data_IF_631899209624
#
_entry.id   IF_631899209624
#
_cell.length_a   1.000
_cell.length_b   1.000
_cell.length_c   1.000
_cell.angle_alpha   90.00
_cell.angle_beta   90.00
_cell.angle_gamma   90.00
#
_symmetry.space_group_name_H-M   'P 1'
#
loop_
_entity.id
_entity.type
_entity.pdbx_description
1 polymer ?
#
# COMPACT_ATOMS: atom_id res chain seq x y z
N UNK A 1 0.88 0.74 15.51
CA UNK A 1 1.35 1.86 15.12
C UNK A 1 1.18 2.77 16.58
N UNK A 2 2.50 3.39 17.21
CA UNK A 2 2.06 4.14 18.37
C UNK A 2 3.60 5.10 17.56
N UNK A 3 3.32 6.31 17.33
CA UNK A 3 4.18 7.28 17.23
C UNK A 3 4.27 7.76 18.68
N UNK A 4 5.59 7.10 19.44
CA UNK A 4 6.52 7.91 20.56
C UNK A 4 6.42 8.84 20.52
N UNK A 5 5.98 10.05 20.72
CA UNK A 5 6.18 11.94 21.07
C UNK A 5 6.73 11.75 22.34
N UNK A 6 7.98 12.79 21.99
CA UNK A 6 8.85 13.59 22.99
C UNK A 6 8.54 13.63 24.61
N UNK A 7 7.30 13.49 24.74
CA UNK A 7 6.33 13.76 25.97
C UNK A 7 6.63 12.65 27.17
N UNK A 8 6.40 11.89 26.52
CA UNK A 8 5.74 10.43 27.67
C UNK A 8 7.07 9.36 27.41
N UNK A 9 7.09 9.35 28.74
CA UNK A 9 8.86 8.07 28.78
C UNK A 9 8.83 6.73 28.22
N UNK A 10 9.52 6.48 27.81
CA UNK A 10 10.00 5.37 27.33
C UNK A 10 8.96 4.15 28.22
N UNK A 11 7.87 3.49 26.92
CA UNK A 11 7.38 2.33 27.96
C UNK A 11 8.47 0.79 28.41
N UNK A 12 8.46 0.52 29.14
CA UNK A 12 9.30 -0.97 29.88
C UNK A 12 9.42 -1.61 29.06
N UNK A 13 8.58 -2.16 27.93
CA UNK A 13 8.39 -2.80 26.99
C UNK A 13 9.69 -3.26 25.58
N UNK A 14 10.61 -1.44 25.80
CA UNK A 14 11.88 -1.32 24.80
C UNK A 14 12.65 -1.44 25.50
N UNK A 15 12.84 -1.97 26.55
CA UNK A 15 14.33 -2.61 26.94
C UNK A 15 15.05 -3.23 26.29
N UNK A 16 14.13 -3.96 25.55
CA UNK A 16 14.64 -4.93 24.32
C UNK A 16 16.30 -4.83 23.44
N UNK A 17 16.55 -3.85 23.29
CA UNK A 17 17.26 -3.24 22.57
C UNK A 17 18.64 -3.25 23.52
N UNK A 18 18.96 -4.10 24.26
CA UNK A 18 20.30 -4.27 24.91
C UNK A 18 20.93 -5.12 23.19
N UNK A 19 21.03 -4.53 22.38
CA UNK A 19 22.10 -5.06 21.49
C UNK A 19 23.36 -4.79 21.67
N UNK A 20 24.67 -4.94 22.09
CA UNK A 20 25.89 -4.62 22.53
C UNK A 20 26.51 -3.00 21.54
N UNK A 21 25.89 -2.79 20.49
CA UNK A 21 25.86 -2.03 18.91
C UNK A 21 25.24 -0.45 19.45
N UNK A 22 24.21 -0.51 20.61
CA UNK A 22 23.45 0.79 20.93
C UNK A 22 23.06 0.68 22.47
N UNK A 23 23.61 2.50 22.90
CA UNK A 23 23.35 2.89 24.12
C UNK A 23 22.30 3.81 24.27
N UNK A 24 21.12 3.46 25.23
CA UNK A 24 20.27 4.57 25.65
C UNK A 24 20.97 5.61 26.49
N UNK A 25 21.13 7.25 26.12
CA UNK A 25 21.94 8.06 27.22
C UNK A 25 21.34 9.06 27.23
N UNK A 26 20.94 9.98 28.33
CA UNK A 26 19.87 10.85 28.99
C UNK A 26 21.13 11.82 28.92
N UNK A 27 20.80 12.99 28.14
CA UNK A 27 21.24 14.56 28.44
C UNK A 27 20.34 15.93 28.19
N UNK A 28 20.30 16.67 29.22
CA UNK A 28 19.95 17.97 29.63
C UNK A 28 18.55 17.78 29.02
N UNK A 29 17.70 16.72 30.20
CA UNK A 29 16.27 16.36 30.07
C UNK A 29 15.72 15.45 28.68
N UNK A 30 16.23 15.19 27.47
CA UNK A 30 16.18 14.40 26.44
C UNK A 30 16.67 13.40 26.07
N UNK A 31 16.22 11.86 25.92
CA UNK A 31 16.41 10.87 25.84
C UNK A 31 17.33 10.37 24.22
N UNK A 32 18.63 9.68 24.18
CA UNK A 32 19.17 9.82 22.79
C UNK A 32 19.70 7.97 22.77
N UNK A 33 19.73 8.05 21.03
CA UNK A 33 20.14 6.57 20.80
C UNK A 33 21.43 6.57 20.84
N UNK A 34 22.58 6.37 20.87
CA UNK A 34 23.72 5.73 20.31
C UNK A 34 24.86 4.97 19.78
N UNK A 35 25.44 4.94 18.73
CA UNK A 35 25.82 3.61 18.24
C UNK A 35 26.84 3.03 19.09
N UNK A 36 27.98 4.27 19.50
CA UNK A 36 29.00 3.96 20.25
C UNK A 36 29.41 5.24 21.42
N UNK A 37 30.56 4.96 21.56
CA UNK A 37 31.15 6.12 23.00
C UNK A 37 31.57 6.95 21.78
N UNK A 38 31.75 7.23 20.74
CA UNK A 38 31.99 7.96 19.71
C UNK A 38 30.80 8.21 18.98
N UNK A 39 30.22 9.23 19.86
CA UNK A 39 29.16 10.39 19.99
C UNK A 39 28.27 10.83 19.20
N UNK A 40 27.72 10.02 18.01
CA UNK A 40 27.44 9.63 16.90
C UNK A 40 25.81 9.81 16.76
N UNK A 41 24.81 10.85 16.42
CA UNK A 41 23.18 11.09 17.09
C UNK A 41 22.53 10.21 15.92
N UNK A 42 21.80 8.77 16.53
CA UNK A 42 20.70 8.35 16.03
C UNK A 42 19.49 8.62 16.13
N UNK A 43 18.84 9.29 15.19
CA UNK A 43 16.86 9.23 15.13
C UNK A 43 16.27 8.64 15.95
N UNK A 44 15.21 8.84 16.03
CA UNK A 44 14.12 7.78 16.80
C UNK A 44 13.98 6.36 15.67
N UNK A 45 14.64 5.38 16.32
CA UNK A 45 13.76 3.93 15.21
C UNK A 45 12.74 4.24 14.93
N UNK A 46 12.16 3.63 13.72
CA UNK A 46 11.02 3.42 13.08
C UNK A 46 10.93 1.92 13.03
N UNK A 47 10.20 1.06 13.55
CA UNK A 47 10.02 -0.22 13.79
C UNK A 47 8.79 -0.49 12.96
N UNK A 48 9.00 -1.30 11.71
CA UNK A 48 8.61 -2.42 10.65
C UNK A 48 8.48 -3.52 10.88
N UNK A 49 6.90 -4.23 11.37
CA UNK A 49 6.63 -5.31 11.60
C UNK A 49 6.07 -6.02 10.40
N UNK A 50 6.64 -7.57 10.02
CA UNK A 50 6.50 -8.11 9.11
C UNK A 50 5.50 -9.30 9.52
N UNK A 51 4.77 -10.00 8.26
CA UNK A 51 3.86 -10.68 8.18
C UNK A 51 3.94 -12.24 8.42
N UNK A 52 5.85 -12.67 8.54
CA UNK A 52 6.41 -13.49 9.09
C UNK A 52 7.15 -13.22 10.27
N UNK A 53 6.52 -12.00 11.21
CA UNK A 53 6.94 -11.97 12.42
C UNK A 53 8.10 -11.36 12.79
N UNK A 54 9.26 -10.94 11.48
CA UNK A 54 10.03 -10.53 11.64
C UNK A 54 10.09 -8.75 12.25
N UNK A 55 11.09 -8.42 12.52
CA UNK A 55 10.80 -6.66 13.11
C UNK A 55 12.11 -5.90 12.13
N UNK A 56 11.84 -4.87 11.46
CA UNK A 56 12.91 -4.00 10.27
C UNK A 56 12.76 -2.95 11.75
N UNK A 57 14.19 -2.29 11.96
CA UNK A 57 14.13 -1.19 12.38
C UNK A 57 15.32 -0.59 11.38
N UNK A 58 14.27 1.01 11.20
CA UNK A 58 15.48 1.69 10.36
C UNK A 58 15.57 2.42 11.56
N UNK A 59 16.95 3.52 11.05
CA UNK A 59 17.43 4.41 12.04
C UNK A 59 18.41 5.45 11.00
N UNK A 60 18.42 6.81 11.16
CA UNK A 60 19.36 7.68 10.59
C UNK A 60 20.55 8.30 11.55
N UNK A 61 21.75 7.69 10.95
CA UNK A 61 22.78 8.22 11.54
C UNK A 61 22.88 9.60 10.94
N UNK A 62 23.39 10.78 12.18
CA UNK A 62 23.31 12.00 11.88
C UNK A 62 22.07 12.85 11.74
N UNK A 63 20.99 12.89 12.46
CA UNK A 63 19.86 13.83 12.39
C UNK A 63 19.38 14.14 11.08
N UNK A 64 18.24 15.15 10.97
CA UNK A 64 17.15 15.31 9.63
C UNK A 64 17.89 15.99 8.68
N UNK A 65 18.34 15.34 7.89
CA UNK A 65 18.73 15.52 6.67
C UNK A 65 19.24 15.41 5.87
N UNK A 66 20.91 15.40 6.39
CA UNK A 66 22.03 14.10 5.34
C UNK A 66 22.63 13.06 6.48
N UNK A 67 21.86 12.21 7.01
CA UNK A 67 22.01 10.76 7.56
C UNK A 67 21.69 9.72 6.75
N UNK A 68 23.06 8.69 7.88
CA UNK A 68 22.90 7.05 6.62
C UNK A 68 21.57 6.46 7.03
N UNK A 69 20.78 5.90 5.88
CA UNK A 69 19.77 5.10 6.54
C UNK A 69 20.62 3.74 6.64
N UNK A 70 20.18 3.10 8.21
CA UNK A 70 20.92 2.31 8.75
C UNK A 70 19.76 1.39 9.25
N UNK A 71 20.03 0.07 8.43
CA UNK A 71 18.61 -1.06 8.67
C UNK A 71 18.89 -2.44 9.25
N UNK A 72 18.53 -3.06 10.16
CA UNK A 72 18.68 -4.65 10.95
C UNK A 72 17.40 -4.80 11.15
N UNK A 73 17.22 -6.27 10.98
CA UNK A 73 16.13 -7.64 11.00
C UNK A 73 16.35 -8.29 12.51
N UNK A 74 15.50 -8.22 13.10
CA UNK A 74 14.73 -9.21 14.28
C UNK A 74 14.19 -10.23 13.40
N UNK A 75 14.83 -11.74 13.65
CA UNK A 75 14.11 -13.15 13.43
C UNK A 75 13.27 -13.98 14.33
N UNK A 76 13.30 -13.29 15.25
CA UNK A 76 13.34 -13.91 16.48
C UNK A 76 13.88 -14.50 17.20
N UNK A 77 14.93 -14.70 17.22
CA UNK A 77 16.39 -15.09 17.96
C UNK A 77 17.45 -14.61 17.96
N UNK A 78 17.29 -13.46 17.13
CA UNK A 78 18.54 -12.53 17.25
C UNK A 78 18.38 -10.90 15.96
N UNK A 79 19.08 -9.98 16.47
CA UNK A 79 19.37 -9.30 15.29
C UNK A 79 20.59 -9.54 14.19
N UNK A 80 20.17 -9.33 12.89
CA UNK A 80 20.97 -9.40 12.25
C UNK A 80 22.20 -7.71 12.04
N UNK A 81 23.26 -7.67 11.35
CA UNK A 81 24.16 -7.22 11.23
C UNK A 81 23.50 -6.15 10.85
N UNK A 82 23.65 -4.68 11.06
CA UNK A 82 23.59 -3.47 10.81
C UNK A 82 23.81 -3.09 9.55
N UNK A 83 22.93 -3.05 8.38
CA UNK A 83 23.60 -2.26 7.05
C UNK A 83 23.50 -0.78 6.58
N UNK A 84 24.16 -0.58 5.97
CA UNK A 84 23.90 0.83 5.82
C UNK A 84 23.56 0.61 4.24
N UNK A 85 22.10 1.37 4.28
CA UNK A 85 21.66 1.62 2.75
C UNK A 85 22.23 2.87 1.98
N UNK A 86 22.51 3.83 2.38
CA UNK A 86 22.93 5.49 1.86
C UNK A 86 24.26 5.51 2.32
N UNK A 87 25.12 6.20 1.98
CA UNK A 87 26.48 6.89 2.09
C UNK A 87 26.69 8.70 2.29
N UNK A 88 24.90 8.72 3.13
CA UNK A 88 24.76 10.10 3.79
C UNK A 88 24.97 11.44 3.09
N UNK A 89 25.85 10.78 1.88
CA UNK A 89 25.68 12.68 0.82
C UNK A 89 24.59 12.20 -0.01
N UNK A 90 23.59 12.05 0.16
CA UNK A 90 22.49 12.87 -0.60
C UNK A 90 22.97 14.50 0.40
N UNK A 91 23.09 15.61 -0.61
CA UNK A 91 22.99 16.72 -0.32
C UNK A 91 21.65 17.41 0.42
N UNK A 92 21.75 17.85 1.54
CA UNK A 92 19.93 18.15 2.09
C UNK A 92 19.54 19.09 0.90
N UNK A 93 19.33 19.38 -0.23
CA UNK A 93 18.65 19.49 -1.52
C UNK A 93 17.91 18.76 -2.15
N UNK A 94 18.51 17.02 -1.82
CA UNK A 94 17.55 16.15 -2.67
C UNK A 94 16.50 15.41 -1.57
N UNK A 95 15.76 16.05 -0.68
CA UNK A 95 14.85 15.06 0.70
C UNK A 95 14.12 16.48 0.07
N UNK A 96 13.98 17.33 -0.62
CA UNK A 96 12.72 17.89 -1.00
C UNK A 96 12.37 17.19 -2.27
N UNK A 97 11.65 16.70 -2.52
CA UNK A 97 10.50 16.20 -3.84
C UNK A 97 11.50 14.87 -3.89
N UNK A 98 11.25 13.56 -3.00
CA UNK A 98 11.03 12.29 -2.85
C UNK A 98 10.01 12.14 -2.62
N UNK A 99 9.37 11.23 -3.74
CA UNK A 99 7.81 10.35 -3.71
C UNK A 99 7.75 9.06 -3.72
N UNK A 100 8.20 8.15 -2.53
CA UNK A 100 8.31 6.71 -2.68
C UNK A 100 8.74 6.14 -1.14
N UNK A 101 8.57 4.95 -1.73
CA UNK A 101 8.55 3.67 -0.12
C UNK A 101 9.22 2.33 -0.90
N UNK A 102 10.23 2.07 0.70
CA UNK A 102 10.53 0.89 0.67
C UNK A 102 9.37 -0.19 0.88
N UNK A 103 9.57 -1.27 0.41
CA UNK A 103 8.57 -2.20 0.29
C UNK A 103 9.71 -3.89 0.95
N UNK A 104 9.66 -4.39 1.88
CA UNK A 104 9.94 -5.97 1.64
C UNK A 104 8.79 -6.74 1.71
N UNK A 105 9.06 -7.78 0.34
CA UNK A 105 8.64 -9.07 0.30
C UNK A 105 9.18 -10.26 -0.34
N UNK A 106 8.52 -11.37 0.19
CA UNK A 106 9.10 -12.52 0.02
C UNK A 106 10.91 -12.69 0.03
N UNK A 107 11.59 -11.85 1.58
CA UNK A 107 12.92 -11.84 1.75
C UNK A 107 13.38 -10.67 1.07
N UNK A 108 12.91 -9.68 0.11
CA UNK A 108 13.66 -9.00 -0.83
C UNK A 108 13.51 -7.65 0.20
N UNK A 109 14.23 -6.49 -0.33
CA UNK A 109 13.66 -5.03 -0.10
C UNK A 109 13.48 -4.53 -1.33
N UNK A 110 12.16 -3.92 -1.74
CA UNK A 110 11.78 -3.06 -3.00
C UNK A 110 11.76 -1.98 -2.14
N UNK A 111 12.65 -0.98 -3.50
CA UNK A 111 12.50 0.40 -3.42
C UNK A 111 11.83 1.08 -4.61
N UNK A 112 10.83 1.78 -4.12
CA UNK A 112 9.99 2.25 -5.76
C UNK A 112 9.82 3.98 -5.10
N UNK A 113 10.26 5.10 -6.05
CA UNK A 113 10.04 6.07 -5.75
C UNK A 113 10.36 7.25 -7.13
N UNK A 114 9.33 8.16 -6.99
CA UNK A 114 9.69 9.29 -7.74
C UNK A 114 10.61 10.06 -7.13
N UNK A 115 11.73 10.58 -8.21
CA UNK A 115 12.50 12.16 -7.50
C UNK A 115 12.11 12.70 -8.11
N UNK A 116 11.51 14.04 -8.35
CA UNK A 116 11.72 15.15 -8.78
C UNK A 116 13.42 16.10 -8.89
N UNK A 117 13.97 16.16 -9.41
CA UNK A 117 15.46 16.46 -9.46
C UNK A 117 15.43 17.81 -9.34
N UNK A 118 16.04 18.67 -8.33
CA UNK A 118 15.73 19.86 -8.63
C UNK A 118 17.09 20.13 -9.20
N UNK A 119 17.27 20.63 -10.54
CA UNK A 119 18.68 21.09 -11.01
C UNK A 119 19.34 21.37 -10.66
N UNK A 120 20.11 21.03 -9.71
CA UNK A 120 21.30 20.66 -8.84
C UNK A 120 22.11 20.66 -10.03
N UNK A 121 23.16 21.59 -10.89
CA UNK A 121 23.96 21.35 -11.60
C UNK A 121 24.07 20.68 -12.59
N UNK A 122 24.55 20.84 -14.25
CA UNK A 122 24.39 20.37 -15.01
C UNK A 122 25.37 19.33 -15.32
N UNK A 123 26.13 18.66 -14.84
CA UNK A 123 27.55 17.90 -14.55
C UNK A 123 26.86 16.13 -13.98
N UNK A 124 26.04 15.90 -13.29
CA UNK A 124 26.09 14.78 -12.75
C UNK A 124 24.67 14.14 -13.51
N UNK A 125 25.33 13.38 -14.81
CA UNK A 125 24.81 12.56 -15.77
C UNK A 125 24.03 11.01 -14.77
N UNK A 126 23.03 11.29 -13.85
CA UNK A 126 21.46 10.29 -13.77
C UNK A 126 20.89 10.07 -14.77
N UNK A 127 21.12 9.32 -15.15
CA UNK A 127 20.17 9.00 -15.94
C UNK A 127 18.84 8.63 -15.49
N UNK A 128 17.89 9.70 -16.64
CA UNK A 128 16.44 9.51 -15.81
C UNK A 128 15.48 8.10 -16.17
N UNK A 129 15.47 7.00 -15.22
CA UNK A 129 14.36 5.97 -15.09
C UNK A 129 12.95 6.19 -15.07
N UNK A 130 13.08 7.09 -15.81
CA UNK A 130 11.53 8.16 -15.80
C UNK A 130 11.07 7.25 -16.73
N UNK A 131 10.33 5.68 -15.89
CA UNK A 131 8.60 5.76 -16.78
C UNK A 131 8.45 5.24 -15.30
N UNK A 132 8.75 4.85 -14.09
CA UNK A 132 7.96 3.79 -12.82
C UNK A 132 7.03 4.85 -11.95
N UNK A 133 7.21 6.13 -11.91
CA UNK A 133 6.49 7.10 -11.21
C UNK A 133 4.83 6.53 -10.96
N UNK A 134 4.28 6.24 -12.44
CA UNK A 134 2.81 5.75 -12.56
C UNK A 134 2.41 4.59 -12.23
N UNK A 135 3.64 3.42 -12.10
CA UNK A 135 3.50 2.22 -12.27
C UNK A 135 3.53 1.97 -10.71
N UNK A 136 4.68 2.86 -10.40
CA UNK A 136 4.51 3.27 -8.10
C UNK A 136 3.00 3.34 -7.72
N UNK A 137 2.68 4.09 -8.34
CA UNK A 137 1.44 4.59 -7.99
C UNK A 137 0.36 3.56 -7.38
N UNK A 138 0.68 2.99 -8.31
CA UNK A 138 -0.49 1.96 -8.60
C UNK A 138 -0.34 1.08 -7.80
N UNK A 139 1.03 0.23 -8.01
CA UNK A 139 1.53 -0.59 -6.30
C UNK A 139 1.34 -0.09 -4.97
N UNK A 140 1.34 1.51 -4.81
CA UNK A 140 1.34 1.95 -3.70
C UNK A 140 -0.05 1.56 -3.16
N UNK A 141 -1.31 1.69 -4.35
CA UNK A 141 -2.44 1.64 -4.43
C UNK A 141 -2.63 0.09 -3.55
N UNK A 142 -2.04 -0.72 -4.57
CA UNK A 142 -2.60 -2.41 -4.11
C UNK A 142 -1.62 -2.84 -2.74
N UNK A 143 -1.01 -2.45 -2.06
CA UNK A 143 -0.59 -1.89 -1.19
C UNK A 143 -1.25 -2.01 -0.03
N UNK A 144 -1.78 -0.63 -0.02
CA UNK A 144 -3.27 -0.34 0.80
C UNK A 144 -3.90 -1.50 0.48
N UNK A 145 -4.10 -1.83 -0.14
CA UNK A 145 -5.15 -3.37 -0.54
C UNK A 145 -4.80 -4.45 0.45
N UNK A 146 -3.36 -4.60 0.14
CA UNK A 146 -3.49 -5.87 1.00
C UNK A 146 -2.92 -5.48 2.31
N UNK A 147 -2.79 -4.33 3.07
CA UNK A 147 -2.57 -3.77 3.98
C UNK A 147 -4.23 -3.81 4.95
N UNK A 148 -5.39 -3.50 4.29
CA UNK A 148 -6.40 -3.42 4.63
C UNK A 148 -6.64 -4.62 4.63
N UNK A 149 -6.81 -5.49 3.60
CA UNK A 149 -7.47 -7.27 3.48
C UNK A 149 -6.65 -7.72 4.93
N UNK A 150 -5.51 -7.90 5.07
CA UNK A 150 -4.40 -8.48 6.18
C UNK A 150 -5.01 -7.83 7.75
N UNK A 151 -5.39 -6.77 8.01
CA UNK A 151 -6.13 -6.39 9.33
C UNK A 151 -7.60 -6.63 9.13
N UNK A 152 -8.24 -6.64 7.98
CA UNK A 152 -9.26 -7.23 7.93
C UNK A 152 -9.58 -8.66 8.32
N UNK A 153 -8.79 -9.79 7.75
CA UNK A 153 -8.32 -10.99 8.20
C UNK A 153 -8.03 -10.83 9.85
N UNK A 154 -7.82 -10.16 10.21
CA UNK A 154 -7.54 -10.19 11.70
C UNK A 154 -8.67 -10.29 12.83
N UNK A 155 -9.63 -9.18 12.11
CA UNK A 155 -10.85 -9.18 12.72
C UNK A 155 -11.98 -10.44 11.89
N UNK A 156 -11.75 -10.67 11.52
CA UNK A 156 -12.96 -11.90 10.73
C UNK A 156 -12.45 -13.10 11.55
N UNK A 157 -11.01 -13.13 11.68
CA UNK A 157 -10.47 -14.57 12.11
C UNK A 157 -10.79 -14.88 14.06
N UNK A 158 -12.23 -15.04 14.03
CA UNK A 158 -12.81 -15.05 15.76
C UNK A 158 -13.78 -15.99 15.54
N UNK A 159 -13.86 -17.00 16.49
CA UNK A 159 -14.20 -18.19 16.05
C UNK A 159 -16.31 -17.88 16.89
N UNK A 160 -17.30 -18.05 16.14
CA UNK A 160 -18.66 -17.87 16.59
C UNK A 160 -18.60 -19.84 17.37
N UNK A 161 -18.65 -20.51 17.18
CA UNK A 161 -18.56 -22.03 17.30
C UNK A 161 -19.07 -21.83 18.66
N UNK A 162 -20.32 -22.13 19.47
CA UNK A 162 -20.65 -22.30 21.22
C UNK A 162 -21.82 -21.57 21.01
N UNK A 163 -21.93 -20.38 20.24
CA UNK A 163 -22.54 -19.41 20.73
C UNK A 163 -24.33 -19.86 20.12
N UNK A 164 -24.77 -21.29 19.87
CA UNK A 164 -25.93 -21.71 19.49
C UNK A 164 -26.61 -20.79 19.24
N UNK A 165 -27.88 -20.96 18.70
CA UNK A 165 -28.84 -20.09 18.27
C UNK A 165 -28.69 -18.70 18.62
N UNK A 166 -28.79 -18.22 19.81
CA UNK A 166 -28.42 -17.14 20.97
C UNK A 166 -28.20 -16.92 22.08
N UNK A 167 -28.58 -17.91 23.16
CA UNK A 167 -27.79 -17.80 24.62
C UNK A 167 -26.41 -18.77 25.01
N UNK A 168 -25.98 -19.42 23.47
CA UNK A 168 -24.67 -20.21 24.18
C UNK A 168 -25.01 -21.55 24.03
N UNK A 169 -24.00 -22.54 24.06
CA UNK A 169 -24.31 -23.91 24.20
C UNK A 169 -24.49 -24.50 25.69
N UNK A 170 -25.48 -25.46 25.91
CA UNK A 170 -25.44 -25.72 27.31
C UNK A 170 -24.55 -27.03 27.67
N UNK A 171 -23.99 -27.17 26.22
CA UNK A 171 -22.59 -28.37 26.05
C UNK A 171 -21.41 -27.89 26.97
N UNK A 172 -20.88 -28.49 28.02
CA UNK A 172 -20.14 -27.75 28.39
C UNK A 172 -18.59 -27.56 27.94
N UNK A 173 -18.48 -26.82 26.65
CA UNK A 173 -17.22 -27.34 25.53
C UNK A 173 -16.17 -25.96 25.50
N UNK A 174 -15.00 -26.72 25.73
CA UNK A 174 -13.77 -25.46 25.44
C UNK A 174 -13.91 -24.73 24.48
N UNK A 175 -14.24 -23.48 24.27
CA UNK A 175 -14.47 -23.23 22.87
C UNK A 175 -12.83 -22.61 22.74
N UNK A 176 -11.61 -22.31 23.55
CA UNK A 176 -10.80 -21.82 22.99
C UNK A 176 -10.11 -23.22 22.56
N UNK A 177 -10.58 -24.47 23.21
CA UNK A 177 -10.43 -25.84 22.34
C UNK A 177 -10.36 -25.54 20.60
N UNK A 178 -12.06 -25.49 20.64
CA UNK A 178 -12.30 -25.09 18.88
C UNK A 178 -12.29 -24.25 18.31
N UNK A 179 -11.49 -22.78 18.45
CA UNK A 179 -11.04 -22.15 18.00
C UNK A 179 -9.50 -22.83 17.96
N UNK A 180 -8.94 -23.26 18.31
CA UNK A 180 -7.46 -23.50 18.03
C UNK A 180 -7.66 -24.92 16.95
N UNK A 181 -8.41 -25.61 17.24
CA UNK A 181 -8.94 -26.68 16.07
C UNK A 181 -9.27 -26.50 14.74
N UNK A 182 -10.26 -25.25 14.74
CA UNK A 182 -10.08 -24.54 13.60
C UNK A 182 -9.50 -23.28 12.66
N UNK A 183 -8.36 -23.45 13.61
CA UNK A 183 -7.77 -22.30 13.19
C UNK A 183 -7.69 -20.62 13.61
N UNK A 184 -8.67 -20.60 14.18
CA UNK A 184 -9.17 -18.99 14.70
C UNK A 184 -7.83 -18.30 15.69
N UNK A 185 -7.97 -17.38 15.78
CA UNK A 185 -7.02 -16.80 16.60
C UNK A 185 -7.54 -16.42 17.89
N UNK A 186 -9.19 -16.44 17.72
CA UNK A 186 -9.60 -16.41 19.24
C UNK A 186 -11.54 -16.87 18.95
N UNK A 187 -11.92 -15.81 19.91
CA UNK A 187 -13.21 -16.20 20.20
C UNK A 187 -14.12 -15.04 19.90
N UNK A 188 -15.21 -15.12 19.24
CA UNK A 188 -16.19 -13.83 19.79
C UNK A 188 -16.74 -14.05 20.91
N UNK A 189 -16.54 -13.12 22.03
CA UNK A 189 -17.22 -13.04 23.76
C UNK A 189 -18.57 -12.91 23.72
N UNK A 190 -19.47 -12.52 23.29
CA UNK A 190 -20.91 -12.50 23.27
C UNK A 190 -21.81 -13.75 22.29
N UNK A 191 -22.78 -14.12 22.53
CA UNK A 191 -23.49 -15.16 21.70
C UNK A 191 -24.89 -14.70 21.27
N UNK A 192 -25.14 -13.36 21.51
CA UNK A 192 -25.86 -12.55 20.56
C UNK A 192 -25.37 -12.16 19.37
N UNK A 193 -23.80 -11.48 19.89
CA UNK A 193 -23.07 -10.76 18.46
C UNK A 193 -23.08 -12.03 17.99
N UNK A 194 -22.40 -12.94 18.11
CA UNK A 194 -21.36 -13.67 16.92
C UNK A 194 -22.77 -14.58 16.29
N UNK A 195 -23.91 -14.35 16.93
CA UNK A 195 -25.13 -15.17 15.20
C UNK A 195 -25.79 -13.78 14.80
N UNK A 196 -25.90 -12.70 15.32
CA UNK A 196 -26.36 -11.37 14.62
C UNK A 196 -25.24 -10.79 13.61
N UNK A 197 -24.59 -10.33 14.07
CA UNK A 197 -23.57 -9.38 13.38
C UNK A 197 -22.90 -9.25 12.03
N UNK A 198 -22.95 -9.52 11.03
CA UNK A 198 -22.28 -9.33 9.75
C UNK A 198 -21.10 -7.79 9.31
N UNK A 199 -20.85 -7.08 10.58
CA UNK A 199 -19.88 -6.30 10.47
C UNK A 199 -18.66 -7.04 9.67
N UNK A 200 -17.73 -8.10 9.87
CA UNK A 200 -16.98 -8.51 9.40
C UNK A 200 -16.93 -9.07 7.74
N UNK A 201 -18.24 -9.48 7.59
CA UNK A 201 -18.30 -9.33 5.81
C UNK A 201 -18.03 -8.01 5.41
N UNK A 202 -18.88 -6.64 5.84
CA UNK A 202 -18.96 -5.65 5.41
C UNK A 202 -17.95 -5.33 5.21
N UNK A 203 -17.07 -5.44 6.60
CA UNK A 203 -15.45 -5.12 6.32
C UNK A 203 -15.07 -5.12 5.14
N UNK A 204 -14.88 -7.37 5.02
CA UNK A 204 -14.15 -7.44 3.58
C UNK A 204 -14.56 -7.25 2.39
N UNK A 205 -15.81 -7.12 1.83
CA UNK A 205 -16.67 -6.41 1.20
C UNK A 205 -16.18 -5.22 0.55
N UNK A 206 -16.12 -3.87 1.63
CA UNK A 206 -15.56 -2.92 1.43
C UNK A 206 -14.54 -2.76 1.27
N UNK A 207 -13.33 -3.74 1.66
CA UNK A 207 -11.75 -3.97 0.97
C UNK A 207 -11.50 -4.29 -0.14
N UNK A 208 -12.45 -5.10 -0.60
CA UNK A 208 -12.37 -5.47 -1.98
C UNK A 208 -13.10 -4.49 -2.92
N UNK A 209 -14.08 -3.92 -2.53
CA UNK A 209 -14.68 -2.70 -3.30
C UNK A 209 -13.78 -1.63 -3.57
N UNK A 210 -12.98 -1.36 -2.35
CA UNK A 210 -11.52 -0.30 -2.50
C UNK A 210 -10.77 -1.09 -3.79
N UNK A 211 -10.22 -2.17 -3.75
CA UNK A 211 -9.51 -2.92 -4.67
C UNK A 211 -10.04 -2.57 -5.87
N UNK A 212 -11.33 -3.05 -6.13
CA UNK A 212 -11.93 -2.67 -7.39
C UNK A 212 -11.84 -1.52 -8.10
N UNK A 213 -11.94 -0.81 -6.85
CA UNK A 213 -11.79 1.07 -7.38
C UNK A 213 -10.42 1.14 -8.25
N UNK A 214 -9.54 0.39 -7.20
CA UNK A 214 -8.04 1.23 -7.98
C UNK A 214 -8.01 -0.07 -9.12
N UNK A 215 -8.38 -1.20 -9.64
CA UNK A 215 -7.89 -1.42 -10.62
C UNK A 215 -8.65 -1.65 -11.88
N UNK A 216 -9.99 -0.28 -11.31
CA UNK A 216 -11.11 0.12 -12.42
C UNK A 216 -10.40 1.26 -13.18
N UNK A 217 -9.35 1.61 -11.82
CA UNK A 217 -8.26 3.35 -12.44
C UNK A 217 -7.55 2.90 -13.56
N UNK A 218 -6.75 2.00 -12.80
CA UNK A 218 -5.64 1.18 -14.09
C UNK A 218 -5.95 0.30 -14.88
N UNK A 219 -7.32 0.20 -15.18
CA UNK A 219 -8.24 -0.45 -16.22
C UNK A 219 -8.45 0.95 -17.18
N UNK A 220 -8.80 1.96 -16.83
CA UNK A 220 -9.27 3.12 -18.00
C UNK A 220 -8.28 3.53 -18.20
N UNK A 221 -6.50 3.81 -17.35
CA UNK A 221 -5.47 4.11 -17.52
C UNK A 221 -4.79 3.51 -19.27
N UNK A 222 -4.67 2.15 -18.41
CA UNK A 222 -4.26 1.08 -19.81
C UNK A 222 -5.18 0.87 -21.29
N UNK A 223 -6.99 1.33 -20.97
CA UNK A 223 -7.52 1.31 -21.94
C UNK A 223 -7.15 2.54 -23.06
N UNK A 224 -7.49 3.61 -21.97
CA UNK A 224 -6.86 5.03 -23.08
C UNK A 224 -5.63 4.76 -23.47
N UNK A 225 -4.49 4.36 -23.18
CA UNK A 225 -3.20 4.40 -23.73
C UNK A 225 -3.18 3.31 -24.58
N UNK A 226 -3.98 2.40 -24.60
CA UNK A 226 -4.16 1.68 -25.77
C UNK A 226 -4.72 2.04 -26.72
N UNK A 227 -5.14 3.10 -26.96
CA UNK A 227 -6.12 3.36 -28.03
C UNK A 227 -5.22 3.93 -29.54
N UNK A 228 -5.77 3.78 -30.14
CA UNK A 228 -4.68 4.70 -32.09
C UNK A 228 -4.28 6.00 -31.67
N UNK A 229 -5.22 6.96 -30.65
CA UNK A 229 -4.85 8.66 -30.35
C UNK A 229 -3.91 8.71 -29.72
N UNK A 230 -3.28 7.82 -28.35
CA UNK A 230 -2.42 7.52 -27.68
C UNK A 230 -1.22 6.20 -28.23
N UNK A 231 -0.92 5.25 -28.33
CA UNK A 231 -0.61 4.03 -28.70
C UNK A 231 0.62 4.04 -27.69
N UNK A 232 0.68 4.36 -26.68
CA UNK A 232 1.70 4.33 -25.44
C UNK A 232 1.98 2.88 -25.04
N UNK A 233 0.67 1.90 -25.28
CA UNK A 233 0.99 0.65 -24.54
C UNK A 233 0.70 -0.34 -25.95
N UNK A 234 0.93 -1.43 -26.38
CA UNK A 234 0.06 -2.45 -27.13
C UNK A 234 0.34 -3.85 -25.99
N UNK A 235 -1.17 -3.89 -26.18
CA UNK A 235 -1.72 -5.10 -25.18
C UNK A 235 -1.99 -6.56 -26.20
N UNK A 236 -1.35 -7.55 -25.60
CA UNK A 236 -1.04 -8.89 -25.76
C UNK A 236 -2.13 -9.43 -26.56
N UNK A 237 -2.37 -9.72 -27.85
CA UNK A 237 -3.71 -10.87 -28.27
C UNK A 237 -4.13 -11.49 -27.51
N UNK A 238 -3.24 -12.21 -26.11
CA UNK A 238 -4.22 -13.15 -25.90
C UNK A 238 -5.15 -11.99 -24.19
N UNK A 239 -5.21 -10.82 -24.60
CA UNK A 239 -5.65 -10.24 -23.63
C UNK A 239 -6.43 -9.30 -24.01
N UNK A 240 -7.16 -9.45 -25.66
CA UNK A 240 -7.74 -8.20 -26.17
C UNK A 240 -8.64 -9.42 -27.19
N UNK A 241 -9.40 -9.12 -27.42
CA UNK A 241 -10.49 -9.14 -28.77
C UNK A 241 -10.10 -8.28 -29.90
N UNK A 242 -9.98 -8.94 -31.43
CA UNK A 242 -10.21 -8.29 -32.81
C UNK A 242 -11.85 -7.75 -33.09
N UNK A 243 -11.95 -6.66 -33.47
CA UNK A 243 -13.21 -6.60 -34.20
C UNK A 243 -13.72 -7.67 -35.69
N UNK A 244 -14.45 -8.02 -35.54
CA UNK A 244 -14.82 -8.67 -36.75
C UNK A 244 -15.23 -8.18 -37.83
N UNK A 245 -14.84 -6.20 -37.99
CA UNK A 245 -15.24 -5.66 -38.99
C UNK A 245 -13.74 -4.84 -39.53
N UNK A 246 -12.66 -4.76 -37.95
CA UNK A 246 -11.43 -4.20 -38.77
C UNK A 246 -10.49 -5.24 -37.71
N UNK A 247 -9.51 -5.69 -38.62
CA UNK A 247 -8.76 -7.18 -38.49
C UNK A 247 -7.83 -6.56 -37.08
N UNK A 248 -6.74 -5.20 -37.58
CA UNK A 248 -6.07 -4.24 -36.76
C UNK A 248 -6.47 -3.70 -35.29
N UNK A 249 -7.71 -3.74 -35.06
CA UNK A 249 -8.61 -3.21 -33.90
C UNK A 249 -8.51 -4.30 -32.89
N UNK A 250 -7.25 -4.18 -31.99
CA UNK A 250 -7.75 -4.69 -30.72
C UNK A 250 -8.23 -4.35 -29.39
N UNK A 251 -9.43 -4.67 -29.12
CA UNK A 251 -9.88 -4.31 -27.67
C UNK A 251 -9.84 -4.64 -26.97
N UNK A 252 -9.73 -3.53 -25.79
CA UNK A 252 -9.16 -3.74 -24.33
C UNK A 252 -10.28 -4.01 -23.53
N UNK A 253 -11.26 -5.28 -23.97
CA UNK A 253 -12.18 -6.29 -23.39
C UNK A 253 -12.03 -6.26 -21.92
N UNK A 254 -10.95 -6.77 -21.42
CA UNK A 254 -10.88 -7.63 -20.29
C UNK A 254 -10.65 -6.27 -19.15
N UNK A 255 -10.05 -4.88 -19.34
CA UNK A 255 -10.03 -3.83 -18.82
C UNK A 255 -11.02 -3.05 -19.09
N UNK A 256 -12.26 -3.74 -19.62
CA UNK A 256 -13.29 -2.45 -19.75
C UNK A 256 -13.91 -3.43 -19.13
N UNK A 257 -14.68 -4.57 -18.97
CA UNK A 257 -14.70 -5.88 -18.45
C UNK A 257 -14.43 -5.87 -16.37
N UNK A 258 -13.30 -5.49 -16.37
CA UNK A 258 -12.38 -5.20 -14.96
C UNK A 258 -13.56 -3.79 -14.50
N UNK A 259 -13.56 -2.51 -15.22
CA UNK A 259 -14.32 -1.65 -14.44
C UNK A 259 -16.19 -1.80 -14.30
N UNK A 260 -16.53 -2.82 -15.17
CA UNK A 260 -18.31 -2.81 -15.59
C UNK A 260 -18.20 -4.05 -14.12
N UNK A 261 -17.38 -4.41 -13.99
CA UNK A 261 -17.40 -5.70 -12.80
C UNK A 261 -17.20 -5.11 -11.61
N UNK A 262 -16.33 -3.88 -11.42
CA UNK A 262 -16.30 -2.92 -10.53
C UNK A 262 -17.63 -2.58 -9.72
N UNK A 263 -18.55 -1.57 -10.79
CA UNK A 263 -19.63 -1.46 -10.38
C UNK A 263 -20.46 -2.44 -9.83
N UNK A 264 -20.76 -3.99 -9.92
CA UNK A 264 -20.94 -5.09 -9.21
C UNK A 264 -20.85 -5.17 -7.91
N UNK A 265 -18.99 -5.12 -7.49
CA UNK A 265 -18.57 -5.46 -6.45
C UNK A 265 -19.33 -4.11 -5.57
N UNK A 266 -19.38 -2.83 -6.04
CA UNK A 266 -20.17 -1.88 -5.17
C UNK A 266 -21.49 -2.09 -5.08
N UNK A 267 -22.16 -2.46 -5.93
CA UNK A 267 -23.33 -2.75 -5.82
C UNK A 267 -23.59 -3.81 -4.64
N UNK A 268 -23.11 -4.74 -4.36
CA UNK A 268 -22.72 -6.05 -3.39
C UNK A 268 -22.25 -5.18 -2.12
N UNK A 269 -22.18 -4.63 -2.28
CA UNK A 269 -21.40 -4.21 -0.31
C UNK A 269 -23.20 -2.82 0.12
N UNK A 270 -23.54 -2.20 -1.12
CA UNK A 270 -24.71 -1.67 -0.78
C UNK A 270 -25.68 -2.49 -0.33
N UNK A 271 -25.77 -3.53 -1.07
CA UNK A 271 -26.76 -4.62 -1.10
C UNK A 271 -27.15 -5.27 0.79
N UNK A 272 -25.67 -5.15 0.66
CA UNK A 272 -24.78 -6.72 2.26
C UNK A 272 -25.30 -5.21 3.13
N UNK A 273 -25.06 -4.13 3.27
CA UNK A 273 -25.35 -2.67 3.90
C UNK A 273 -26.82 -2.22 4.21
N UNK A 274 -27.20 -2.18 3.33
CA UNK A 274 -29.35 -2.31 3.48
C UNK A 274 -29.65 -3.46 3.75
N UNK A 275 -29.21 -5.06 3.33
CA UNK A 275 -29.90 -6.04 4.28
C UNK A 275 -29.73 -6.32 5.93
N UNK A 276 -28.32 -5.69 6.38
CA UNK A 276 -28.18 -5.73 7.73
C UNK A 276 -29.18 -4.62 8.48
N UNK A 277 -28.94 -3.39 7.92
CA UNK A 277 -29.70 -2.16 8.57
C UNK A 277 -31.10 -2.25 9.29
N UNK A 278 -30.95 -1.98 10.38
CA UNK A 278 -32.54 -2.19 11.12
C UNK A 278 -32.67 -3.64 11.42
N UNK A 279 -31.87 -4.64 11.39
CA UNK A 279 -32.23 -6.09 12.19
C UNK A 279 -32.09 -6.09 13.36
N UNK A 280 -33.05 -6.71 13.92
CA UNK A 280 -33.28 -6.92 15.20
C UNK A 280 -32.08 -8.16 15.40
N UNK A 281 -31.32 -7.74 17.17
CA UNK A 281 -30.68 -9.00 17.77
C UNK A 281 -31.09 -10.50 17.42
N UNK A 282 -30.09 -10.87 17.41
CA UNK A 282 -30.36 -12.78 17.01
C UNK A 282 -30.01 -13.18 15.19
N UNK A 283 -30.24 -13.90 15.30
CA UNK A 283 -30.30 -14.70 13.80
C UNK A 283 -31.23 -14.29 12.83
N UNK A 284 -31.64 -13.60 11.84
CA UNK A 284 -32.69 -13.11 10.90
C UNK A 284 -32.46 -13.97 9.55
N UNK A 285 -33.69 -13.91 9.13
CA UNK A 285 -33.31 -15.29 7.66
C UNK A 285 -32.83 -14.45 6.61
N UNK A 286 -32.96 -13.07 6.53
CA UNK A 286 -32.22 -12.12 5.97
C UNK A 286 -30.59 -12.01 5.61
N UNK A 287 -29.74 -12.31 6.34
CA UNK A 287 -28.90 -13.31 6.71
C UNK A 287 -28.50 -14.07 5.52
N UNK A 288 -29.54 -14.88 4.96
CA UNK A 288 -29.07 -15.40 4.43
C UNK A 288 -28.63 -14.95 2.45
N UNK A 289 -29.41 -14.05 2.50
CA UNK A 289 -29.24 -12.95 1.41
C UNK A 289 -27.95 -12.56 0.76
N UNK A 290 -27.60 -12.03 2.32
CA UNK A 290 -25.83 -11.85 1.95
C UNK A 290 -24.68 -12.93 0.89
N UNK A 291 -25.17 -13.88 1.25
CA UNK A 291 -23.84 -14.69 1.16
C UNK A 291 -23.50 -14.51 -0.57
N UNK A 292 -24.66 -14.93 -1.08
CA UNK A 292 -24.44 -14.76 -2.81
C UNK A 292 -23.31 -13.24 -3.48
N UNK A 293 -23.35 -12.07 -2.76
CA UNK A 293 -23.07 -10.91 -2.87
C UNK A 293 -21.65 -11.01 -2.65
N UNK A 294 -21.06 -12.39 -1.19
CA UNK A 294 -20.07 -12.92 -0.95
C UNK A 294 -19.42 -13.32 -1.83
N UNK A 295 -19.44 -14.12 -2.40
CA UNK A 295 -19.15 -15.17 -2.96
C UNK A 295 -19.14 -14.44 -4.48
N UNK A 296 -19.94 -13.84 -5.31
CA UNK A 296 -19.40 -12.71 -6.44
C UNK A 296 -18.57 -11.98 -6.34
N UNK A 297 -18.54 -11.25 -5.03
CA UNK A 297 -17.34 -10.24 -4.50
C UNK A 297 -15.83 -11.33 -4.76
N UNK A 298 -16.01 -12.04 -4.15
CA UNK A 298 -14.80 -12.84 -4.43
C UNK A 298 -14.38 -13.03 -5.34
N UNK A 299 -15.12 -14.04 -6.23
CA UNK A 299 -14.61 -14.63 -7.40
C UNK A 299 -14.37 -13.33 -8.26
N UNK A 300 -15.05 -12.34 -8.52
CA UNK A 300 -14.94 -10.83 -9.38
C UNK A 300 -13.25 -10.59 -8.92
N UNK A 301 -13.16 -10.02 -7.67
CA UNK A 301 -12.04 -9.75 -7.91
C UNK A 301 -10.84 -10.28 -7.98
N UNK A 302 -10.93 -11.66 -7.41
CA UNK A 302 -9.91 -12.87 -8.01
C UNK A 302 -9.35 -12.86 -9.30
N UNK A 303 -10.97 -13.10 -9.96
CA UNK A 303 -10.54 -13.31 -11.41
C UNK A 303 -9.73 -11.66 -12.05
N UNK A 304 -10.44 -10.30 -11.56
CA UNK A 304 -9.71 -9.70 -12.13
C UNK A 304 -8.19 -9.26 -11.68
N UNK A 305 -7.83 -9.76 -10.52
CA UNK A 305 -6.67 -9.64 -10.21
C UNK A 305 -5.92 -10.55 -10.90
N UNK A 306 -6.26 -11.33 -11.80
CA UNK A 306 -5.18 -12.90 -12.49
C UNK A 306 -5.55 -11.92 -13.22
N UNK A 307 -6.67 -11.66 -13.90
CA UNK A 307 -5.98 -11.16 -15.64
C UNK A 307 -5.08 -9.47 -15.43
N UNK A 308 -5.81 -8.86 -14.42
CA UNK A 308 -4.49 -7.71 -14.61
C UNK A 308 -2.93 -7.63 -14.30
N UNK A 309 -2.52 -9.03 -13.44
CA UNK A 309 -1.53 -9.62 -13.23
C UNK A 309 -0.46 -10.14 -14.54
N UNK A 310 -2.01 -10.86 -15.29
CA UNK A 310 -0.94 -11.28 -16.78
C UNK A 310 -0.96 -10.64 -17.90
N UNK A 311 -1.96 -9.67 -17.62
CA UNK A 311 -1.84 -8.46 -18.61
C UNK A 311 -0.74 -7.73 -18.52
N UNK A 312 -0.14 -7.13 -17.07
CA UNK A 312 0.62 -6.48 -16.90
C UNK A 312 2.20 -6.57 -17.39
N UNK A 313 2.29 -8.74 -17.19
CA UNK A 313 3.35 -9.61 -17.64
C UNK A 313 3.82 -9.50 -19.21
N UNK A 314 2.80 -9.15 -19.59
CA UNK A 314 2.80 -9.34 -21.71
C UNK A 314 3.17 -7.89 -22.13
N UNK A 315 2.46 -6.48 -21.24
CA UNK A 315 1.80 -4.94 -21.86
C UNK A 315 3.58 -5.04 -22.55
N UNK A 316 3.38 -4.23 -23.84
CA UNK A 316 4.60 -3.38 -24.43
C UNK A 316 4.40 -2.12 -24.44
N UNK A 317 5.19 -1.07 -23.91
CA UNK A 317 5.24 0.20 -23.94
C UNK A 317 6.25 0.85 -24.96
N UNK A 318 5.37 1.62 -25.51
CA UNK A 318 6.08 2.59 -26.61
C UNK A 318 6.50 3.87 -26.27
N UNK A 319 7.74 3.58 -26.03
CA UNK A 319 8.80 4.78 -24.96
C UNK A 319 8.67 5.76 -26.21
N UNK A 320 9.04 5.60 -27.32
CA UNK A 320 9.08 7.09 -27.95
C UNK A 320 7.61 7.89 -28.39
N UNK A 321 6.76 7.10 -28.71
CA UNK A 321 5.60 7.43 -28.36
C UNK A 321 5.30 8.10 -27.32
N UNK A 322 4.99 8.05 -25.93
CA UNK A 322 5.28 8.84 -25.00
C UNK A 322 6.23 9.64 -24.75
N UNK A 323 7.64 9.23 -25.15
CA UNK A 323 8.40 10.66 -25.19
C UNK A 323 8.35 11.88 -25.66
N UNK A 324 8.21 11.49 -27.35
CA UNK A 324 6.87 12.45 -28.17
C UNK A 324 5.68 13.41 -27.72
N UNK A 325 4.99 12.81 -27.28
CA UNK A 325 4.07 12.70 -25.88
C UNK A 325 4.12 13.70 -24.50
N UNK A 326 5.18 13.72 -24.44
CA UNK A 326 5.66 14.43 -23.19
C UNK A 326 6.75 15.59 -23.55
N UNK A 327 6.96 15.82 -24.98
CA UNK A 327 7.93 16.70 -25.07
C UNK A 327 6.98 17.66 -25.74
N UNK A 328 5.87 17.52 -26.71
CA UNK A 328 4.80 18.47 -27.11
C UNK A 328 4.03 19.20 -25.95
N UNK A 329 3.70 18.52 -24.71
CA UNK A 329 3.07 19.33 -23.86
C UNK A 329 3.21 20.14 -23.24
N UNK A 330 4.19 21.65 -23.49
CA UNK A 330 4.94 22.11 -22.70
C UNK A 330 5.11 21.97 -20.95
N UNK A 331 5.48 20.66 -21.12
CA UNK A 331 5.28 20.34 -19.18
C UNK A 331 6.57 21.10 -18.53
N UNK A 332 7.76 21.65 -18.95
CA UNK A 332 8.34 22.24 -18.52
C UNK A 332 8.09 23.89 -18.18
N UNK A 333 7.06 23.81 -18.82
CA UNK A 333 6.90 25.38 -17.87
C UNK A 333 6.92 25.33 -16.76
N UNK A 334 6.03 24.62 -16.20
CA UNK A 334 6.07 24.22 -14.63
C UNK A 334 8.08 24.78 -14.12
N UNK A 335 9.00 23.86 -14.74
CA UNK A 335 10.17 23.76 -14.35
C UNK A 335 10.81 25.33 -14.76
N UNK A 336 10.57 26.02 -15.61
CA UNK A 336 10.37 27.83 -16.29
C UNK A 336 10.26 28.30 -15.52
N UNK A 337 9.02 28.26 -14.73
CA UNK A 337 8.35 29.50 -13.62
C UNK A 337 9.56 28.95 -12.44
N UNK A 338 9.53 27.85 -12.06
CA UNK A 338 10.42 27.61 -10.80
C UNK A 338 11.88 27.60 -10.55
N UNK A 339 12.35 27.77 -11.93
CA UNK A 339 13.55 28.41 -12.42
C UNK A 339 13.45 30.08 -11.94
N UNK A 340 12.91 30.80 -12.42
CA UNK A 340 12.37 32.08 -12.19
C UNK A 340 11.98 32.58 -10.78
N UNK A 341 11.58 31.70 -10.19
CA UNK A 341 11.59 31.89 -8.34
C UNK A 341 12.99 31.34 -7.45
N UNK A 342 13.59 30.77 -8.38
CA UNK A 342 14.50 30.06 -6.99
C UNK A 342 15.84 31.41 -8.04
N UNK A 343 15.53 32.30 -8.94
CA UNK A 343 15.91 33.82 -9.17
C UNK A 343 15.65 34.64 -8.26
N UNK A 344 14.86 34.44 -7.74
CA UNK A 344 14.43 35.55 -6.95
C UNK A 344 13.20 36.59 -7.71
N UNK A 345 12.34 36.14 -8.41
CA UNK A 345 10.98 36.59 -9.00
C UNK A 345 10.02 35.96 -8.22
N UNK A 346 9.34 36.76 -7.89
CA UNK A 346 8.05 35.69 -7.25
C UNK A 346 7.41 35.36 -7.91
N UNK A 347 6.88 34.30 -7.56
CA UNK A 347 5.98 32.79 -8.37
C UNK A 347 4.66 33.39 -9.25
N UNK A 348 4.15 34.54 -8.80
CA UNK A 348 3.29 35.14 -9.88
C UNK A 348 3.63 35.28 -11.01
N UNK A 349 4.46 36.48 -10.79
CA UNK A 349 5.72 36.99 -11.66
C UNK A 349 5.99 36.19 -12.93
N UNK A 350 6.59 35.07 -12.04
CA UNK A 350 7.00 34.14 -13.04
C UNK A 350 5.84 33.23 -13.80
N UNK A 351 4.66 32.89 -13.33
CA UNK A 351 3.54 32.21 -13.89
C UNK A 351 3.21 33.03 -14.94
N UNK A 352 3.09 35.06 -14.56
CA UNK A 352 2.55 35.75 -15.66
C UNK A 352 3.70 35.71 -16.77
N UNK A 353 5.10 35.77 -17.06
CA UNK A 353 5.99 35.40 -17.82
C UNK A 353 6.38 34.48 -18.49
N UNK A 354 5.66 32.91 -17.72
CA UNK A 354 5.94 31.75 -18.73
C UNK A 354 4.60 31.24 -19.51
N UNK A 355 3.60 31.67 -19.09
CA UNK A 355 2.00 31.32 -19.54
C UNK A 355 2.16 32.99 -20.51
#
# INVERSE_FOLDING_TARGET
FRRYTRSKGFPKEISVLYSPLVKIVKNKSKWHVMEDENDERMTYPEFNRFDDGRIMVDFRNRGSGNGNDLFSFYDGKGWSKMFQYNNGNQPNKMNYNFYGSFKFMHGKLYQGGSIRYGLANSDDNFKYDGNNGLFLAYADALFRDVDRLYVTYGRVNENPLGAGPIGGTSIPIDRKSTAKMLGFHGIIENSIDATSTRDFVIEYVAAVAILMTNLSRISEDFAIWSTSEFSFIELSDEFTSPSSVMPQKKNPDLLELTRGKTAQVIGNLTTILTTVKGLASGYNRDLQQIKSSIWSTSKISTDALLVIKLMLMTVTVNKEKMKKAAESGNLIALDLAEKLVLKGIPFRISHNVIG
#
